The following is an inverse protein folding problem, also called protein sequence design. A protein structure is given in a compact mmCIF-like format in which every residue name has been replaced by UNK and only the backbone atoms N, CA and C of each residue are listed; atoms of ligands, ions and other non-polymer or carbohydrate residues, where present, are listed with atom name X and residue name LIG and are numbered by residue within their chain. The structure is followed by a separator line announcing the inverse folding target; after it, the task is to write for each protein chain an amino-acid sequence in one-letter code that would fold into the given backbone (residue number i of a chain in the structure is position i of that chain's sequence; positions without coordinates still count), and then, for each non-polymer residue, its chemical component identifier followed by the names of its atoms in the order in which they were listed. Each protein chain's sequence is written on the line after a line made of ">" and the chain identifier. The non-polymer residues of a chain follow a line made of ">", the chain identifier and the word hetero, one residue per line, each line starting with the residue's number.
data_IF_355330084225
#
_entry.id   IF_355330084225
#
_cell.length_a   1.000
_cell.length_b   1.000
_cell.length_c   1.000
_cell.angle_alpha   90.00
_cell.angle_beta   90.00
_cell.angle_gamma   90.00
#
_symmetry.space_group_name_H-M   'P 1'
#
loop_
_entity.id
_entity.type
_entity.pdbx_description
1 polymer ?
#
# COMPACT_ATOMS: atom_id res chain seq x y z
N UNK A 1 2.75 -0.38 3.71
CA UNK A 1 2.21 -0.25 2.45
C UNK A 1 1.64 1.16 1.61
N UNK A 2 2.11 1.32 0.76
CA UNK A 2 1.36 2.68 -0.01
C UNK A 2 0.54 2.45 -1.17
N UNK A 3 -0.68 2.45 -1.76
CA UNK A 3 -0.83 2.36 -2.75
C UNK A 3 -0.29 2.41 -4.07
N UNK A 4 0.20 4.61 -3.89
CA UNK A 4 0.70 4.88 -4.95
C UNK A 4 1.93 4.87 -4.89
N UNK A 5 2.48 4.73 -3.84
CA UNK A 5 3.99 3.81 -4.25
C UNK A 5 4.16 2.38 -4.40
N UNK A 6 2.93 1.51 -4.48
CA UNK A 6 3.47 0.33 -4.99
C UNK A 6 2.77 0.27 -6.20
N UNK A 7 2.11 1.29 -7.04
CA UNK A 7 2.00 1.32 -8.21
C UNK A 7 3.21 1.72 -8.85
N UNK A 8 4.09 2.35 -8.46
CA UNK A 8 5.78 2.43 -9.30
C UNK A 8 6.48 1.56 -8.72
N UNK A 9 6.65 1.16 -8.03
CA UNK A 9 7.98 0.03 -7.63
C UNK A 9 7.29 -1.17 -7.61
N UNK A 10 6.08 -1.99 -8.36
CA UNK A 10 5.91 -3.24 -8.78
C UNK A 10 5.45 -3.01 -10.08
N UNK A 11 5.30 -2.12 -10.89
CA UNK A 11 4.99 -2.38 -12.32
C UNK A 11 6.88 -1.87 -12.71
N UNK A 12 7.43 -1.51 -11.84
CA UNK A 12 9.29 -0.67 -12.52
C UNK A 12 9.61 -2.66 -12.19
N UNK A 13 9.45 -2.99 -11.17
CA UNK A 13 9.91 -4.61 -10.92
C UNK A 13 9.56 -5.35 -12.23
N UNK A 14 8.60 -5.19 -12.55
CA UNK A 14 8.12 -6.31 -13.42
C UNK A 14 8.33 -5.95 -14.71
N UNK A 15 8.73 -4.51 -14.97
CA UNK A 15 9.74 -4.37 -16.36
C UNK A 15 11.03 -4.58 -15.94
N UNK A 16 11.63 -4.48 -15.15
CA UNK A 16 12.70 -5.26 -15.03
C UNK A 16 13.43 -6.38 -14.86
N UNK A 17 12.12 -7.33 -14.66
CA UNK A 17 12.06 -8.73 -14.71
C UNK A 17 12.02 -9.36 -16.20
N UNK A 18 11.96 -8.80 -17.23
CA UNK A 18 11.91 -8.76 -18.38
C UNK A 18 13.50 -8.55 -18.87
N UNK A 19 14.67 -7.78 -18.20
CA UNK A 19 15.85 -7.70 -18.14
C UNK A 19 17.06 -8.57 -17.44
N UNK A 20 17.29 -9.55 -18.35
CA UNK A 20 18.40 -10.99 -18.20
C UNK A 20 19.77 -10.32 -17.31
N UNK A 21 20.12 -9.11 -18.48
CA UNK A 21 21.20 -8.47 -17.22
C UNK A 21 20.81 -8.07 -16.06
N UNK A 22 20.11 -7.38 -16.04
CA UNK A 22 19.72 -6.98 -14.88
C UNK A 22 19.26 -7.77 -13.56
N UNK A 23 18.54 -8.66 -14.15
CA UNK A 23 18.19 -9.97 -13.34
C UNK A 23 19.11 -10.81 -12.36
N UNK A 24 20.58 -11.16 -13.28
CA UNK A 24 21.55 -12.03 -13.37
C UNK A 24 22.57 -10.81 -12.45
N UNK A 25 23.05 -9.73 -12.64
CA UNK A 25 23.51 -8.66 -11.91
C UNK A 25 22.93 -8.52 -10.44
N UNK A 26 21.92 -8.43 -10.09
CA UNK A 26 20.96 -8.45 -9.11
C UNK A 26 21.15 -9.50 -8.66
N UNK A 27 21.15 -10.79 -8.72
CA UNK A 27 21.58 -12.25 -8.15
C UNK A 27 20.32 -12.83 -7.59
N UNK A 28 19.41 -12.37 -8.95
CA UNK A 28 17.30 -12.36 -8.52
C UNK A 28 16.93 -13.71 -9.80
N UNK A 29 17.63 -14.14 -10.11
CA UNK A 29 17.17 -15.11 -11.23
C UNK A 29 16.43 -15.55 -11.11
N UNK A 30 16.10 -16.90 -10.00
CA UNK A 30 14.84 -17.61 -9.35
C UNK A 30 14.11 -16.91 -8.17
N UNK A 31 14.38 -15.70 -7.39
CA UNK A 31 13.15 -14.93 -6.94
C UNK A 31 11.86 -13.90 -7.31
N UNK A 32 12.23 -13.93 -8.62
CA UNK A 32 11.09 -13.03 -9.11
C UNK A 32 9.74 -13.88 -9.54
N UNK A 33 9.40 -15.31 -9.09
CA UNK A 33 8.03 -15.79 -9.71
C UNK A 33 6.89 -15.62 -9.01
N UNK A 34 6.98 -15.10 -7.99
CA UNK A 34 5.85 -14.18 -7.26
C UNK A 34 5.62 -12.94 -7.94
N UNK A 35 6.31 -12.27 -8.46
CA UNK A 35 6.56 -11.03 -9.00
C UNK A 35 5.27 -10.94 -10.50
N UNK A 36 4.17 -11.10 -10.37
CA UNK A 36 3.11 -11.67 -11.39
C UNK A 36 2.52 -10.29 -11.04
N UNK A 37 1.54 -9.81 -12.22
CA UNK A 37 0.75 -8.61 -12.18
C UNK A 37 -0.52 -9.05 -11.82
N UNK A 38 -1.15 -10.10 -11.59
CA UNK A 38 -2.18 -11.07 -10.85
C UNK A 38 -2.05 -10.47 -9.10
N UNK A 39 -0.75 -10.76 -9.32
CA UNK A 39 -0.46 -11.08 -7.78
C UNK A 39 -0.30 -9.39 -7.01
N UNK A 40 0.13 -8.95 -7.94
CA UNK A 40 0.28 -7.40 -7.76
C UNK A 40 -1.43 -6.98 -7.73
N UNK A 41 -2.27 -7.09 -8.40
CA UNK A 41 -3.42 -6.39 -8.20
C UNK A 41 -4.23 -7.05 -7.09
N UNK A 42 -4.21 -8.53 -6.67
CA UNK A 42 -5.12 -9.08 -6.12
C UNK A 42 -4.72 -8.64 -4.95
N UNK A 43 -3.73 -9.21 -4.23
CA UNK A 43 -2.80 -9.10 -3.18
C UNK A 43 -1.92 -8.07 -2.36
N UNK A 44 -1.84 -7.00 -3.31
CA UNK A 44 -1.19 -5.80 -3.15
C UNK A 44 -1.97 -4.74 -3.12
N UNK A 45 -2.37 -4.16 -4.37
CA UNK A 45 -3.28 -3.16 -4.76
C UNK A 45 -4.48 -2.93 -3.92
N UNK A 46 -5.15 -3.67 -3.72
CA UNK A 46 -6.49 -3.98 -3.71
C UNK A 46 -6.73 -3.83 -1.86
N UNK A 47 -6.14 -4.78 -0.86
CA UNK A 47 -5.98 -4.61 0.23
C UNK A 47 -5.06 -3.19 0.58
N UNK A 48 -4.26 -3.34 -0.24
CA UNK A 48 -3.28 -1.54 0.25
C UNK A 48 -4.12 -0.65 0.11
N UNK A 49 -5.14 -0.56 -0.60
CA UNK A 49 -5.76 0.81 -1.16
C UNK A 49 -7.27 0.84 -0.13
N UNK A 50 -7.19 -0.30 0.40
CA UNK A 50 -8.67 -0.55 1.22
C UNK A 50 -8.32 -0.07 2.61
N UNK A 51 -6.45 -0.58 3.20
CA UNK A 51 -6.03 -0.22 4.33
C UNK A 51 -6.02 1.21 4.25
N UNK A 52 -5.12 1.72 3.49
CA UNK A 52 -5.15 3.52 3.18
C UNK A 52 -6.25 4.13 3.27
N UNK A 53 -7.23 3.93 2.82
CA UNK A 53 -8.91 4.65 2.76
C UNK A 53 -9.04 4.45 4.23
N UNK A 54 -9.32 2.77 5.31
CA UNK A 54 -9.73 2.66 6.37
C UNK A 54 -9.00 3.64 7.49
N UNK A 55 -7.14 3.41 7.20
CA UNK A 55 -6.75 4.54 7.99
C UNK A 55 -6.64 6.07 8.06
N UNK A 56 -6.86 6.79 6.65
CA UNK A 56 -7.77 7.74 6.30
C UNK A 56 -8.74 8.31 7.27
N UNK A 57 -9.99 7.32 7.02
CA UNK A 57 -11.28 7.22 7.34
C UNK A 57 -11.15 7.13 9.41
N UNK A 58 -10.29 6.30 9.67
CA UNK A 58 -10.36 6.44 11.34
C UNK A 58 -9.66 7.61 11.52
N UNK A 59 -8.29 8.40 10.99
CA UNK A 59 -7.83 9.47 11.29
C UNK A 59 -8.67 10.78 11.25
N UNK A 60 -9.85 10.39 9.98
CA UNK A 60 -10.25 11.74 10.04
C UNK A 60 -11.79 11.76 11.11
N UNK A 61 -12.37 10.24 11.17
CA UNK A 61 -13.51 10.32 12.27
C UNK A 61 -12.83 10.41 13.61
N UNK A 62 -12.00 10.21 14.20
CA UNK A 62 -11.03 10.40 15.51
C UNK A 62 -11.12 11.69 15.47
N UNK A 63 -10.47 12.77 14.88
CA UNK A 63 -10.51 14.20 14.89
C UNK A 63 -12.13 14.86 14.71
N UNK A 64 -12.64 14.28 14.08
CA UNK A 64 -14.17 14.96 14.05
C UNK A 64 -15.02 14.69 15.21
N UNK A 65 -14.48 13.43 15.73
CA UNK A 65 -15.28 13.22 17.15
C UNK A 65 -15.04 13.87 18.14
N UNK A 66 -13.06 14.13 18.36
CA UNK A 66 -12.60 15.05 19.41
C UNK A 66 -13.16 16.51 19.39
N UNK A 67 -12.90 16.95 17.78
CA UNK A 67 -13.54 18.66 18.00
C UNK A 67 -15.07 18.77 18.30
N UNK A 68 -16.23 17.83 18.19
CA UNK A 68 -17.47 18.33 18.07
C UNK A 68 -18.33 17.58 18.60
N UNK A 69 -17.90 16.18 19.03
CA UNK A 69 -18.79 15.22 19.69
C UNK A 69 -18.23 15.29 20.97
N UNK A 70 -17.32 15.42 21.46
CA UNK A 70 -16.52 15.18 22.66
C UNK A 70 -17.33 16.18 23.59
N UNK A 71 -18.22 15.75 24.41
CA UNK A 71 -19.10 16.92 25.57
C UNK A 71 -18.06 17.08 26.10
N UNK A 72 -17.83 17.94 26.31
CA UNK A 72 -16.94 18.96 27.77
C UNK A 72 -17.68 18.65 28.85
N UNK A 73 -17.36 17.83 29.57
CA UNK A 73 -18.37 17.77 30.95
C UNK A 73 -18.76 18.93 31.49
N UNK A 74 -19.65 19.97 31.60
CA UNK A 74 -20.02 20.91 32.21
C UNK A 74 -19.66 20.78 33.66
N UNK A 75 -18.90 21.43 34.29
CA UNK A 75 -18.54 21.27 35.82
C UNK A 75 -19.47 21.85 36.53
N UNK A 76 -20.18 20.98 37.42
CA UNK A 76 -21.59 21.96 38.25
C UNK A 76 -20.68 22.43 39.35
#
# INVERSE_FOLDING_TARGET
>A
EHSIANMFFIPMGLLLKGNTTVVATAGMANKLGNLTLPGFLLNNLLPVTLGNIIGGSLCVATVYWFLYLRKSKKIK
#
